data_IF_321552857665
#
_entry.id   IF_321552857665
#
_cell.length_a   1.000
_cell.length_b   1.000
_cell.length_c   1.000
_cell.angle_alpha   90.00
_cell.angle_beta   90.00
_cell.angle_gamma   90.00
#
_symmetry.space_group_name_H-M   'P 1'
#
loop_
_entity.id
_entity.type
_entity.pdbx_description
1 polymer ?
#
# COMPACT_ATOMS: atom_id res chain seq x y z
N UNK A 1 2.99 23.38 -2.07
CA UNK A 1 3.69 21.85 -1.85
C UNK A 1 4.69 21.39 -0.58
N UNK A 2 4.17 20.15 -0.14
CA UNK A 2 5.28 19.68 0.62
C UNK A 2 4.90 18.09 0.40
N UNK A 3 6.43 17.22 0.87
CA UNK A 3 6.23 15.89 0.35
C UNK A 3 5.33 15.48 1.38
N UNK A 4 4.70 14.20 1.16
CA UNK A 4 4.08 13.63 2.36
C UNK A 4 3.74 12.00 1.85
N UNK A 5 4.26 11.01 3.20
CA UNK A 5 3.64 9.85 2.81
C UNK A 5 2.39 9.14 3.27
N UNK A 6 2.27 8.20 1.94
CA UNK A 6 0.77 8.01 2.27
C UNK A 6 1.14 6.31 2.27
N UNK A 7 0.80 5.76 3.76
CA UNK A 7 0.50 4.26 3.97
C UNK A 7 -0.21 3.59 3.20
N UNK A 8 0.01 2.27 2.65
CA UNK A 8 -0.62 1.20 2.17
C UNK A 8 -0.60 -0.20 3.36
N UNK A 9 -1.41 -0.91 2.87
CA UNK A 9 -1.18 -2.42 3.17
C UNK A 9 -2.16 -3.51 2.62
N UNK A 10 -2.19 -4.56 2.29
CA UNK A 10 -2.92 -5.58 1.58
C UNK A 10 -2.31 -6.74 2.16
N UNK A 11 -2.85 -8.01 2.02
CA UNK A 11 -2.61 -9.31 2.28
C UNK A 11 -3.30 -10.33 1.12
N UNK A 12 -2.22 -11.36 0.98
CA UNK A 12 -2.58 -12.18 -0.15
C UNK A 12 -3.05 -13.78 0.46
N UNK A 13 -4.12 -14.44 -0.03
CA UNK A 13 -4.28 -15.34 0.81
C UNK A 13 -3.06 -17.00 0.46
N UNK A 14 -2.87 -16.53 -1.07
CA UNK A 14 -1.81 -17.48 -1.66
C UNK A 14 -0.60 -16.62 -2.17
N UNK A 15 0.80 -17.42 -2.04
CA UNK A 15 2.15 -17.16 -2.64
C UNK A 15 2.22 -17.09 -4.03
N UNK A 16 0.85 -16.92 -4.56
CA UNK A 16 0.84 -17.10 -6.25
C UNK A 16 0.81 -15.23 -6.98
N UNK A 17 1.49 -15.49 -7.82
CA UNK A 17 2.10 -14.14 -9.36
C UNK A 17 0.60 -13.40 -8.90
N UNK A 18 -0.42 -14.05 -9.97
CA UNK A 18 -1.61 -13.44 -10.18
C UNK A 18 -2.54 -12.45 -9.30
N UNK A 19 -1.79 -12.78 -7.47
CA UNK A 19 -2.87 -12.68 -6.76
C UNK A 19 -2.28 -11.58 -6.06
N UNK A 20 -0.45 -11.58 -6.02
CA UNK A 20 0.42 -10.54 -5.97
C UNK A 20 -0.12 -9.39 -6.68
N UNK A 21 -0.09 -9.38 -7.53
CA UNK A 21 -0.28 -8.45 -8.93
C UNK A 21 -1.11 -7.75 -8.61
N UNK A 22 -2.71 -8.72 -8.41
CA UNK A 22 -3.92 -8.28 -8.78
C UNK A 22 -3.83 -7.00 -7.15
N UNK A 23 -3.75 -7.89 -6.12
CA UNK A 23 -3.65 -6.93 -4.79
C UNK A 23 -2.87 -5.63 -5.24
N UNK A 24 -1.62 -5.74 -4.95
CA UNK A 24 -0.97 -4.87 -5.46
C UNK A 24 -1.85 -3.71 -6.02
N UNK A 25 -2.31 -3.65 -7.49
CA UNK A 25 -2.84 -3.12 -8.00
C UNK A 25 -3.93 -2.72 -7.41
N UNK A 26 -4.92 -3.43 -6.57
CA UNK A 26 -6.13 -3.17 -6.27
C UNK A 26 -5.59 -2.18 -5.04
N UNK A 27 -4.63 -2.39 -4.26
CA UNK A 27 -4.19 -1.29 -2.90
C UNK A 27 -3.91 -0.10 -3.65
N UNK A 28 -3.08 0.05 -4.72
CA UNK A 28 -2.55 1.35 -5.38
C UNK A 28 -3.76 1.79 -6.06
N UNK A 29 -4.48 1.93 -6.60
CA UNK A 29 -5.73 1.79 -7.15
C UNK A 29 -6.57 2.88 -5.99
N UNK A 30 -6.84 2.31 -4.70
CA UNK A 30 -7.42 2.56 -3.42
C UNK A 30 -6.85 3.86 -2.82
N UNK A 31 -5.41 3.87 -2.71
CA UNK A 31 -4.74 4.55 -2.56
C UNK A 31 -4.84 6.42 -3.48
N UNK A 32 -5.02 5.94 -4.78
CA UNK A 32 -4.83 7.51 -5.57
C UNK A 32 -6.67 7.11 -5.27
N UNK A 33 -7.38 6.45 -5.17
CA UNK A 33 -8.75 7.75 -4.96
C UNK A 33 -8.84 7.44 -3.92
N UNK A 34 -8.59 7.45 -3.26
CA UNK A 34 -8.93 8.27 -1.64
C UNK A 34 -7.99 9.06 -1.18
N UNK A 35 -7.04 9.43 -2.35
CA UNK A 35 -6.04 10.71 -2.01
C UNK A 35 -6.22 11.52 -2.81
N UNK A 36 -6.84 11.72 -3.92
CA UNK A 36 -7.00 12.09 -5.31
C UNK A 36 -5.70 12.33 -6.43
N UNK A 37 -4.88 11.12 -6.19
CA UNK A 37 -3.28 10.95 -6.77
C UNK A 37 -3.57 11.21 -8.47
N UNK A 38 -2.71 12.25 -8.85
CA UNK A 38 -1.98 11.64 -10.47
C UNK A 38 -0.51 11.67 -10.18
N UNK A 39 0.13 10.76 -11.01
CA UNK A 39 1.09 9.75 -11.01
C UNK A 39 2.09 10.83 -11.03
N UNK A 40 2.25 12.06 -12.03
CA UNK A 40 2.80 13.12 -11.79
C UNK A 40 3.50 13.74 -11.14
N UNK A 41 2.61 13.63 -9.45
CA UNK A 41 2.77 14.19 -8.33
C UNK A 41 3.32 12.78 -7.43
N UNK A 42 3.80 11.77 -7.68
CA UNK A 42 4.35 10.98 -6.74
C UNK A 42 5.81 10.76 -7.18
N UNK A 43 6.60 11.09 -5.79
CA UNK A 43 7.96 11.27 -6.25
C UNK A 43 8.78 9.74 -6.61
N UNK A 44 8.01 8.22 -5.47
CA UNK A 44 8.44 7.28 -5.59
C UNK A 44 7.47 6.65 -4.69
N UNK A 45 7.46 5.15 -4.64
CA UNK A 45 7.08 4.36 -3.95
C UNK A 45 8.14 3.15 -3.69
N UNK A 46 8.03 3.32 -2.24
CA UNK A 46 8.65 1.68 -1.40
C UNK A 46 7.36 0.78 -1.36
N UNK A 47 7.58 -0.46 -1.79
CA UNK A 47 6.95 -1.94 -2.02
C UNK A 47 7.86 -2.71 -1.02
N UNK A 48 7.21 -3.39 0.37
CA UNK A 48 7.60 -4.24 0.84
C UNK A 48 6.61 -5.46 1.35
N UNK A 49 7.28 -7.03 0.88
CA UNK A 49 6.64 -7.87 0.88
C UNK A 49 7.44 -8.52 2.02
N UNK A 50 6.35 -9.41 3.24
CA UNK A 50 7.28 -10.26 3.93
C UNK A 50 7.49 -11.53 2.95
N UNK A 51 8.57 -11.99 3.90
CA UNK A 51 9.38 -13.38 3.59
C UNK A 51 8.94 -14.94 3.30
N UNK A 52 7.54 -14.75 3.40
CA UNK A 52 6.70 -15.90 2.64
C UNK A 52 6.39 -15.62 1.50
N UNK A 53 6.44 -14.72 0.79
CA UNK A 53 5.90 -14.04 -0.69
C UNK A 53 7.39 -13.73 -1.22
N UNK A 54 7.29 -14.95 -2.35
CA UNK A 54 8.28 -14.46 -3.32
C UNK A 54 8.16 -15.30 -4.69
N UNK A 55 6.59 -15.37 -4.87
CA UNK A 55 6.40 -15.44 -6.43
C UNK A 55 6.46 -14.81 -7.71
N UNK A 56 6.27 -13.07 -7.06
CA UNK A 56 6.39 -12.12 -8.12
C UNK A 56 7.22 -10.82 -7.42
N UNK A 57 7.34 -10.06 -8.39
CA UNK A 57 7.39 -8.38 -7.83
C UNK A 57 6.26 -7.48 -7.99
N UNK A 58 5.75 -6.95 -6.86
CA UNK A 58 5.19 -6.58 -6.97
C UNK A 58 4.61 -5.22 -8.05
N UNK A 59 5.90 -4.23 -7.69
CA UNK A 59 6.34 -3.37 -8.82
C UNK A 59 5.82 -3.58 -10.25
N UNK A 60 6.18 -4.83 -11.01
CA UNK A 60 5.78 -4.97 -12.12
C UNK A 60 4.19 -5.12 -12.40
N UNK A 61 3.04 -5.02 -11.52
CA UNK A 61 2.05 -4.68 -11.82
C UNK A 61 1.89 -3.25 -11.95
N UNK A 62 2.62 -2.30 -11.28
CA UNK A 62 2.51 -1.24 -11.22
C UNK A 62 2.70 -0.51 -12.67
N UNK A 63 3.77 -0.66 -13.24
CA UNK A 63 4.68 -0.49 -14.56
C UNK A 63 3.51 -0.99 -15.35
N UNK A 64 2.41 -1.72 -15.41
CA UNK A 64 2.06 -2.09 -16.67
C UNK A 64 0.56 -0.89 -16.50
N UNK A 65 0.79 -0.21 -15.88
CA UNK A 65 -0.11 1.03 -15.95
C UNK A 65 -0.10 1.93 -16.74
N UNK A 66 -0.97 2.56 -17.46
CA UNK A 66 -0.85 3.48 -18.14
C UNK A 66 -0.54 5.11 -17.44
N UNK A 67 0.20 5.70 -17.92
CA UNK A 67 0.84 6.87 -17.31
C UNK A 67 1.87 6.35 -16.37
N UNK A 68 2.39 5.15 -15.54
CA UNK A 68 2.87 4.78 -14.98
C UNK A 68 4.63 5.10 -14.63
N UNK A 69 4.94 4.79 -16.50
CA UNK A 69 6.01 4.28 -16.45
C UNK A 69 7.29 4.91 -15.91
N UNK A 70 7.32 6.57 -15.90
CA UNK A 70 8.00 7.47 -14.48
C UNK A 70 8.27 7.69 -13.37
N UNK A 71 6.97 6.74 -12.58
CA UNK A 71 7.09 6.19 -10.93
C UNK A 71 8.18 5.76 -10.79
N UNK A 72 9.60 6.08 -9.98
CA UNK A 72 10.46 5.26 -9.34
C UNK A 72 9.71 4.53 -8.50
N UNK A 73 10.24 3.27 -8.49
CA UNK A 73 9.61 2.17 -7.95
C UNK A 73 10.80 1.07 -7.43
N UNK A 74 10.87 0.97 -5.90
CA UNK A 74 11.10 -0.22 -5.31
C UNK A 74 11.00 -0.68 -4.68
N UNK A 75 11.40 -2.07 -4.49
CA UNK A 75 10.81 -3.31 -3.52
C UNK A 75 12.29 -3.85 -2.97
N UNK A 76 11.50 -4.49 -1.56
CA UNK A 76 12.54 -4.56 -0.39
C UNK A 76 11.58 -5.83 0.67
N UNK A 77 12.11 -6.52 1.43
CA UNK A 77 11.84 -7.47 2.37
C UNK A 77 11.39 -6.96 3.49
N UNK A 78 10.32 -6.90 4.02
CA UNK A 78 9.81 -6.64 5.39
C UNK A 78 10.26 -7.40 6.36
N UNK A 79 11.19 -6.60 7.80
CA UNK A 79 11.15 -7.17 8.61
C UNK A 79 10.35 -8.48 9.23
N UNK A 80 11.10 -9.56 9.57
CA UNK A 80 10.43 -10.95 9.78
C UNK A 80 10.45 -10.72 11.16
N UNK A 81 9.41 -10.21 11.72
CA UNK A 81 8.97 -10.46 12.81
C UNK A 81 7.94 -11.62 13.50
N UNK A 82 8.61 -12.17 13.95
CA UNK A 82 7.76 -13.65 14.71
C UNK A 82 6.33 -12.96 15.03
N UNK A 83 5.32 -14.03 14.86
CA UNK A 83 4.12 -13.78 14.99
C UNK A 83 3.38 -12.11 14.01
N UNK A 84 4.36 -11.72 13.18
CA UNK A 84 3.48 -10.23 12.63
C UNK A 84 2.68 -11.23 11.36
N UNK A 85 2.07 -10.20 10.79
CA UNK A 85 0.59 -10.22 9.64
C UNK A 85 1.73 -11.08 8.92
N UNK A 86 1.31 -12.65 8.30
CA UNK A 86 2.22 -12.94 6.83
C UNK A 86 1.33 -12.59 5.58
N UNK A 87 1.96 -13.25 4.42
CA UNK A 87 1.61 -12.57 3.39
C UNK A 87 1.10 -11.51 3.11
N UNK A 88 1.83 -10.39 3.41
CA UNK A 88 1.55 -8.93 3.69
C UNK A 88 2.56 -8.05 2.52
N UNK A 89 1.74 -7.91 1.56
CA UNK A 89 2.58 -6.57 0.99
C UNK A 89 2.01 -5.19 1.45
N UNK A 90 3.18 -4.22 1.42
CA UNK A 90 2.85 -2.75 2.35
C UNK A 90 3.62 -1.44 1.25
N UNK A 91 2.70 -0.71 1.33
CA UNK A 91 3.35 0.64 0.22
C UNK A 91 3.71 1.99 1.63
N UNK A 92 4.84 2.49 1.09
CA UNK A 92 4.69 3.67 1.33
C UNK A 92 4.99 4.43 0.44
N UNK A 93 3.71 5.55 -0.50
CA UNK A 93 3.58 6.47 -1.45
C UNK A 93 4.27 7.49 -0.77
N UNK A 94 5.42 8.12 -1.41
CA UNK A 94 5.65 9.95 -1.05
C UNK A 94 5.35 10.70 -2.67
N UNK A 95 4.35 11.97 -1.98
CA UNK A 95 3.67 12.71 -3.13
C UNK A 95 4.06 14.09 -2.24
N UNK A 96 4.13 15.09 -3.61
CA UNK A 96 3.94 16.14 -3.40
C UNK A 96 2.83 17.03 -3.54
N UNK A 97 1.75 17.24 -2.17
CA UNK A 97 1.19 17.97 -1.97
C UNK A 97 0.56 19.30 -1.02
N UNK A 98 -0.47 19.64 -1.10
CA UNK A 98 -0.54 20.58 -0.42
C UNK A 98 -1.35 20.22 0.69
N UNK A 99 -2.08 19.19 1.07
CA UNK A 99 -2.75 18.56 1.97
C UNK A 99 -1.79 18.40 3.22
N UNK A 100 -2.44 18.95 4.14
CA UNK A 100 -2.11 18.15 5.30
C UNK A 100 -1.96 17.03 6.18
N UNK A 101 -1.07 16.43 7.00
CA UNK A 101 -1.06 15.37 7.23
C UNK A 101 -2.09 14.94 7.89
N UNK A 102 -3.02 15.49 8.76
CA UNK A 102 -4.04 14.67 9.31
C UNK A 102 -5.49 14.80 8.09
N UNK A 103 -5.08 15.11 6.81
CA UNK A 103 -5.60 14.94 5.31
C UNK A 103 -5.58 13.43 4.99
N UNK A 104 -4.19 12.90 4.81
CA UNK A 104 -3.79 11.89 4.38
C UNK A 104 -4.74 10.79 4.91
N UNK A 105 -5.03 10.07 3.61
CA UNK A 105 -6.10 8.73 3.49
C UNK A 105 -5.13 7.49 3.55
N UNK A 106 -4.11 6.87 4.60
CA UNK A 106 -3.62 5.40 4.72
C UNK A 106 -5.06 4.42 4.46
N UNK A 107 -4.49 3.58 3.74
CA UNK A 107 -4.87 2.43 3.18
C UNK A 107 -5.07 0.77 3.85
N UNK A 108 -6.04 0.24 4.52
CA UNK A 108 -5.35 -0.62 4.81
C UNK A 108 -6.38 -1.73 4.28
N UNK A 109 -6.18 -2.90 3.49
CA UNK A 109 -7.06 -4.07 2.92
C UNK A 109 -6.96 -5.36 3.46
N UNK A 110 -8.00 -5.96 3.35
CA UNK A 110 -7.82 -7.71 3.69
C UNK A 110 -7.52 -7.71 4.99
N UNK A 111 -6.42 -8.46 5.47
CA UNK A 111 -6.19 -8.75 7.23
C UNK A 111 -4.96 -7.88 7.49
N UNK A 112 -4.35 -7.06 6.54
CA UNK A 112 -3.94 -5.88 6.72
C UNK A 112 -4.67 -4.93 7.64
N UNK A 113 -6.09 -4.88 7.36
CA UNK A 113 -6.78 -4.05 8.21
C UNK A 113 -6.30 -3.76 9.94
N UNK A 114 -6.15 -4.84 10.59
CA UNK A 114 -5.53 -5.01 11.73
C UNK A 114 -4.11 -4.96 12.40
N UNK A 115 -3.20 -4.45 11.58
CA UNK A 115 -2.17 -3.13 11.51
C UNK A 115 -2.43 -1.83 11.94
N UNK A 116 -4.17 -1.42 11.63
CA UNK A 116 -4.46 -0.03 12.27
C UNK A 116 -5.90 -0.20 12.67
N UNK A 117 -5.93 -1.01 13.47
CA UNK A 117 -7.64 -1.09 13.94
C UNK A 117 -8.16 0.30 14.36
N UNK A 118 -7.65 1.27 14.59
CA UNK A 118 -8.00 2.95 14.72
C UNK A 118 -8.07 3.46 13.40
N UNK A 119 -7.79 3.21 12.06
CA UNK A 119 -8.22 3.66 11.11
C UNK A 119 -9.52 2.54 10.37
N UNK A 120 -9.89 0.86 10.65
CA UNK A 120 -10.69 0.31 10.30
C UNK A 120 -12.04 0.28 10.55
N UNK A 121 -12.44 1.58 11.21
CA UNK A 121 -13.53 1.19 11.55
C UNK A 121 -13.60 0.85 13.15
N UNK A 122 -13.32 -0.18 13.29
CA UNK A 122 -13.88 -0.99 14.52
C UNK A 122 -13.56 -0.42 15.67
N UNK A 123 -13.75 1.43 16.24
CA UNK A 123 -13.71 2.18 16.98
C UNK A 123 -14.89 2.70 17.09
N UNK A 124 -15.86 2.91 16.36
CA UNK A 124 -16.67 3.78 15.91
C UNK A 124 -18.67 3.11 17.05
N UNK A 125 -18.33 1.97 17.18
CA UNK A 125 -19.27 1.15 18.06
C UNK A 125 -19.04 0.69 19.74
N UNK A 126 -18.65 2.22 20.28
CA UNK A 126 -18.47 1.46 21.82
C UNK A 126 -18.44 3.41 22.42
N UNK A 127 -19.65 3.73 22.21
CA UNK A 127 -20.23 4.18 22.99
C UNK A 127 -22.07 4.27 23.05
N UNK A 128 -22.42 3.40 23.76
CA UNK A 128 -23.94 3.76 24.11
C UNK A 128 -23.45 4.41 25.40
#
# INVERSE_FOLDING_TARGET
MMNRGIRGATTVTRNEEQEILQETLRLLEEIVRRNDLQPEYISNIWITMTQDLDAAFPARAIRQLEGWDLVPLMCSVEIPVKGSLPRCIRFMVQVNTDKSQSEIKHVYLNEAKRLRPDLSGAGADKQN
#
